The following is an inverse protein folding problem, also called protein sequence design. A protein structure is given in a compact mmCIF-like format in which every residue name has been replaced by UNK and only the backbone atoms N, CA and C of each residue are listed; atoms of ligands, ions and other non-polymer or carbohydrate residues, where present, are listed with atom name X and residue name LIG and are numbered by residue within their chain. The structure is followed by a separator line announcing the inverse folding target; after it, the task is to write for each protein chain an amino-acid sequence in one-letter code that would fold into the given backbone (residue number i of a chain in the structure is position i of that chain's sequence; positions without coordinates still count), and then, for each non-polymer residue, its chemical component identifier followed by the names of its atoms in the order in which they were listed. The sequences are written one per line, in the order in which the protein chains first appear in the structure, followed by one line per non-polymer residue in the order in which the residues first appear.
data_IF_890055610555
#
_entry.id   IF_890055610555
#
_cell.length_a   1.000
_cell.length_b   1.000
_cell.length_c   1.000
_cell.angle_alpha   90.00
_cell.angle_beta   90.00
_cell.angle_gamma   90.00
#
_symmetry.space_group_name_H-M   'P 1'
#
loop_
_entity.id
_entity.type
_entity.pdbx_description
1 polymer ?
#
# COMPACT_ATOMS: atom_id res chain seq x y z
N UNK A 1 8.54 -10.83 -9.55
CA UNK A 1 7.75 -9.57 -9.42
C UNK A 1 6.95 -9.46 -8.19
N UNK A 2 6.50 -8.24 -7.41
CA UNK A 2 5.56 -8.50 -6.55
C UNK A 2 4.09 -8.74 -6.78
N UNK A 3 3.99 -10.24 -6.06
CA UNK A 3 2.74 -10.45 -6.20
C UNK A 3 1.52 -9.76 -5.46
N UNK A 4 0.55 -8.83 -6.11
CA UNK A 4 -0.40 -7.73 -5.36
C UNK A 4 -1.46 -8.43 -5.71
N UNK A 5 -2.72 -8.60 -4.76
CA UNK A 5 -3.80 -8.70 -5.25
C UNK A 5 -4.71 -8.02 -3.84
N UNK A 6 -6.17 -7.71 -4.48
CA UNK A 6 -6.99 -7.34 -3.39
C UNK A 6 -7.40 -8.39 -2.37
N UNK A 7 -7.20 -7.73 -1.13
CA UNK A 7 -7.63 -8.49 -0.54
C UNK A 7 -9.01 -8.37 0.52
N UNK A 8 -10.09 -8.81 1.11
CA UNK A 8 -11.20 -8.93 1.42
C UNK A 8 -11.33 -7.97 2.32
N UNK A 9 -11.75 -6.79 2.11
CA UNK A 9 -12.09 -5.79 3.25
C UNK A 9 -12.47 -6.07 4.08
N UNK A 10 -12.64 -6.24 6.10
CA UNK A 10 -12.74 -6.28 6.71
C UNK A 10 -13.75 -5.55 7.27
N UNK A 11 -15.08 -5.50 7.86
CA UNK A 11 -16.08 -3.91 8.15
C UNK A 11 -15.36 -3.39 8.90
N UNK A 12 -14.16 -4.20 9.80
CA UNK A 12 -13.85 -3.00 11.33
C UNK A 12 -12.56 -2.35 10.67
N UNK A 13 -12.17 -2.48 9.38
CA UNK A 13 -11.10 -1.52 9.05
C UNK A 13 -11.94 -0.47 8.29
N UNK A 14 -11.55 0.94 8.86
CA UNK A 14 -12.22 2.20 7.99
C UNK A 14 -11.12 2.39 7.02
N UNK A 15 -10.97 1.37 6.10
CA UNK A 15 -10.13 2.08 4.49
C UNK A 15 -11.17 1.58 3.20
N UNK A 16 -10.68 2.13 2.43
CA UNK A 16 -11.69 1.68 1.36
C UNK A 16 -11.20 0.87 0.40
N UNK A 17 -9.73 0.05 0.24
CA UNK A 17 -9.09 -1.09 0.16
C UNK A 17 -8.17 -1.53 0.32
N UNK A 18 -8.06 -2.56 0.78
CA UNK A 18 -6.86 -3.48 1.24
C UNK A 18 -5.61 -4.30 0.20
N UNK A 19 -4.58 -4.34 -0.04
CA UNK A 19 -4.02 -4.99 -0.71
C UNK A 19 -3.44 -5.44 0.16
N UNK A 20 -2.95 -7.06 -0.20
CA UNK A 20 -2.37 -8.21 0.10
C UNK A 20 -1.03 -8.39 -1.06
N UNK A 21 0.22 -8.71 -0.50
CA UNK A 21 1.45 -8.60 -1.26
C UNK A 21 1.94 -9.67 -0.93
N UNK A 22 2.81 -10.28 -1.50
CA UNK A 22 3.79 -11.11 -1.42
C UNK A 22 3.16 -12.75 -0.41
N UNK A 23 1.76 -13.02 -1.26
CA UNK A 23 1.21 -14.28 -0.83
C UNK A 23 1.02 -13.91 0.64
N UNK A 24 0.55 -12.69 1.22
CA UNK A 24 -0.64 -12.54 2.28
C UNK A 24 0.51 -11.92 3.39
N UNK A 25 1.83 -11.84 3.12
CA UNK A 25 2.97 -11.41 4.12
C UNK A 25 2.58 -10.69 4.61
N UNK A 26 2.15 -9.46 3.92
CA UNK A 26 2.10 -8.02 3.73
C UNK A 26 0.81 -7.47 3.27
N UNK A 27 0.11 -6.46 3.92
CA UNK A 27 -1.05 -5.66 3.93
C UNK A 27 -1.19 -4.54 4.36
N UNK A 28 -1.78 -3.52 3.05
CA UNK A 28 -1.94 -2.20 2.99
C UNK A 28 -3.19 -1.61 2.77
N UNK A 29 -3.88 -1.40 3.93
CA UNK A 29 -4.71 -0.32 4.06
C UNK A 29 -4.87 1.19 3.62
N UNK A 30 -5.87 1.43 2.15
CA UNK A 30 -5.49 2.98 1.71
C UNK A 30 -6.65 3.56 2.53
N UNK A 31 -6.66 4.67 1.88
CA UNK A 31 -8.06 5.90 2.42
C UNK A 31 -7.33 6.82 0.94
N UNK A 32 -9.09 6.78 0.80
CA UNK A 32 -8.81 8.09 -0.76
C UNK A 32 -9.33 9.33 -0.01
N UNK A 33 -8.82 10.09 -0.35
CA UNK A 33 -8.85 11.58 0.30
C UNK A 33 -10.14 12.11 -0.90
N UNK A 34 -10.36 13.50 -0.39
CA UNK A 34 -11.48 14.09 -1.10
C UNK A 34 -10.85 14.69 -2.10
N UNK A 35 -9.31 14.55 -2.52
CA UNK A 35 -8.89 15.37 -3.39
C UNK A 35 -8.37 14.03 -4.51
N UNK A 36 -8.89 12.99 -4.24
CA UNK A 36 -8.98 11.75 -5.28
C UNK A 36 -7.28 10.62 -4.91
N UNK A 37 -6.77 11.61 -4.28
CA UNK A 37 -5.17 10.50 -3.58
C UNK A 37 -5.37 9.74 -3.15
N UNK A 38 -4.57 8.96 -3.06
CA UNK A 38 -4.62 7.78 -2.03
C UNK A 38 -3.41 7.91 -0.85
N UNK A 39 -3.94 7.43 0.44
CA UNK A 39 -3.21 7.48 1.34
C UNK A 39 -3.46 6.30 2.07
N UNK A 40 -1.89 5.73 2.73
CA UNK A 40 -1.83 4.51 3.39
C UNK A 40 -2.70 4.85 5.00
N UNK A 41 -3.74 3.95 5.44
CA UNK A 41 -3.61 4.65 6.93
C UNK A 41 -3.50 3.33 7.57
N UNK A 42 -2.92 2.12 7.16
CA UNK A 42 -1.75 1.12 8.06
C UNK A 42 -1.48 0.02 6.87
N UNK A 43 0.16 -0.48 7.41
CA UNK A 43 0.75 -1.38 6.68
C UNK A 43 1.18 -2.56 7.79
N UNK A 44 0.83 -4.07 7.89
CA UNK A 44 1.13 -5.05 8.64
C UNK A 44 2.51 -5.83 8.15
N UNK A 45 3.24 -6.35 8.36
CA UNK A 45 4.30 -7.21 8.13
C UNK A 45 3.76 -8.74 9.33
N UNK A 46 4.22 -9.51 8.47
CA UNK A 46 4.21 -10.74 9.00
C UNK A 46 5.90 -11.03 9.85
N UNK A 47 5.69 -10.92 11.23
CA UNK A 47 6.89 -11.18 12.19
C UNK A 47 7.35 -9.38 13.11
N UNK A 48 6.42 -8.32 12.47
CA UNK A 48 6.68 -7.45 12.99
C UNK A 48 5.32 -6.43 13.13
N UNK A 49 4.20 -6.80 12.80
CA UNK A 49 2.74 -6.68 13.56
C UNK A 49 2.27 -4.95 12.48
N UNK A 50 1.73 -4.44 12.96
CA UNK A 50 0.96 -3.42 12.76
C UNK A 50 1.68 -1.93 13.02
N UNK A 51 1.73 -1.53 11.58
CA UNK A 51 2.31 0.29 11.76
C UNK A 51 1.14 1.17 10.98
N UNK A 52 0.64 2.10 12.03
CA UNK A 52 0.10 2.93 12.17
C UNK A 52 0.81 4.30 11.74
N UNK A 53 0.97 4.35 10.13
CA UNK A 53 2.13 5.66 10.40
C UNK A 53 0.96 7.48 11.23
N UNK A 54 1.97 7.62 11.98
CA UNK A 54 1.83 8.45 13.32
C UNK A 54 1.58 9.90 12.95
N UNK A 55 2.40 10.38 12.01
CA UNK A 55 2.58 11.89 11.02
C UNK A 55 3.59 11.60 9.82
N UNK A 56 3.57 12.71 8.90
CA UNK A 56 4.73 13.00 8.03
C UNK A 56 4.28 12.10 6.41
N UNK A 57 3.37 11.38 6.75
CA UNK A 57 3.15 10.10 5.71
C UNK A 57 2.51 11.06 4.33
N UNK A 58 3.35 10.98 3.27
CA UNK A 58 3.06 11.88 1.77
C UNK A 58 1.58 10.43 1.27
N UNK A 59 0.89 10.88 0.87
CA UNK A 59 0.05 10.39 0.16
C UNK A 59 0.72 10.39 -1.49
N UNK A 60 -0.05 9.43 -2.17
CA UNK A 60 0.09 9.19 -3.75
C UNK A 60 0.00 10.25 -4.57
N UNK A 61 1.14 10.66 -5.16
CA UNK A 61 0.19 12.03 -6.21
C UNK A 61 -0.76 11.32 -6.74
N UNK A 62 -1.43 12.09 -7.71
CA UNK A 62 -2.59 12.13 -8.43
C UNK A 62 -2.72 11.58 -9.37
N UNK A 63 -1.10 11.38 -10.25
CA UNK A 63 -1.12 10.23 -11.03
C UNK A 63 -1.31 9.13 -10.69
N UNK A 64 -0.02 9.01 -10.03
CA UNK A 64 0.10 7.09 -9.63
C UNK A 64 -1.43 6.81 -9.04
N UNK A 65 -1.74 7.80 -8.20
CA UNK A 65 -3.23 7.04 -7.34
C UNK A 65 -4.03 6.88 -8.37
N UNK A 66 -4.40 7.60 -9.52
CA UNK A 66 -5.47 7.44 -10.64
C UNK A 66 -5.16 5.92 -11.30
N UNK A 67 -3.91 6.14 -11.53
CA UNK A 67 -3.51 4.73 -12.14
C UNK A 67 -3.52 3.22 -11.49
N UNK A 68 -3.37 3.64 -10.11
CA UNK A 68 -3.71 2.24 -9.27
C UNK A 68 -4.85 2.26 -9.35
N UNK A 69 -5.94 3.11 -8.78
CA UNK A 69 -7.23 3.20 -8.61
C UNK A 69 -7.56 2.39 -9.93
N UNK A 70 -7.13 2.31 -11.39
CA UNK A 70 -7.80 1.91 -12.18
C UNK A 70 -7.28 0.42 -12.38
N UNK A 71 -6.24 0.38 -12.05
CA UNK A 71 -5.36 -1.29 -11.99
C UNK A 71 -6.52 -2.14 -10.81
N UNK A 72 -7.20 -1.33 -10.09
CA UNK A 72 -7.72 -2.03 -8.94
C UNK A 72 -8.84 -2.51 -9.24
N UNK A 73 -9.84 -1.53 -10.65
CA UNK A 73 -10.79 -1.87 -11.01
C UNK A 73 -10.77 -2.85 -12.16
N UNK A 74 -9.54 -3.03 -12.75
CA UNK A 74 -9.44 -4.08 -13.87
C UNK A 74 -9.10 -5.37 -13.53
N UNK A 75 -8.81 -5.21 -12.04
CA UNK A 75 -8.15 -6.56 -11.17
C UNK A 75 -6.63 -6.51 -12.30
N UNK A 76 -5.71 -5.89 -12.63
CA UNK A 76 -5.02 -6.14 -13.23
C UNK A 76 -3.70 -5.68 -12.02
N UNK A 77 -3.76 -5.65 -10.94
CA UNK A 77 -3.01 -5.62 -9.70
C UNK A 77 -1.39 -6.44 -10.29
N UNK A 78 -1.28 -7.38 -10.28
CA UNK A 78 -0.51 -7.94 -10.70
C UNK A 78 0.54 -7.39 -12.47
N UNK A 79 1.27 -5.96 -12.03
CA UNK A 79 1.72 -5.86 -13.34
C UNK A 79 2.98 -4.56 -13.04
N UNK A 80 3.68 -4.57 -13.69
CA UNK A 80 5.24 -3.62 -13.42
C UNK A 80 4.71 -2.38 -13.09
N UNK A 81 3.86 -1.75 -13.44
CA UNK A 81 3.35 -0.45 -12.85
C UNK A 81 2.82 -0.71 -11.82
N UNK A 82 2.14 -1.34 -11.50
CA UNK A 82 1.79 -1.62 -9.52
C UNK A 82 2.72 -1.41 -8.38
N UNK A 83 3.66 -2.34 -9.09
CA UNK A 83 5.15 -2.68 -8.68
C UNK A 83 5.81 -1.32 -7.77
N UNK A 84 5.85 -0.57 -9.58
CA UNK A 84 6.77 0.71 -9.29
C UNK A 84 6.21 1.72 -8.52
N UNK A 85 4.69 1.58 -8.73
CA UNK A 85 3.75 2.69 -7.94
C UNK A 85 4.13 2.40 -6.32
N UNK A 86 4.04 1.43 -6.02
CA UNK A 86 3.66 0.50 -4.54
C UNK A 86 5.46 0.77 -3.88
N UNK A 87 6.63 0.06 -4.60
CA UNK A 87 8.02 0.32 -4.08
C UNK A 87 8.48 1.45 -4.06
N UNK A 88 7.65 3.00 -5.07
CA UNK A 88 8.64 4.25 -4.97
C UNK A 88 7.38 4.89 -3.64
N UNK A 89 6.02 4.50 -3.40
CA UNK A 89 5.43 5.13 -1.58
C UNK A 89 5.85 4.99 -0.81
N UNK A 90 6.15 3.60 -1.02
CA UNK A 90 7.22 2.67 0.27
C UNK A 90 8.60 3.64 0.56
N UNK A 91 9.04 3.83 -0.86
CA UNK A 91 10.43 4.23 -0.53
C UNK A 91 10.61 6.02 0.13
N UNK A 92 9.19 6.75 -0.58
CA UNK A 92 9.13 8.38 -0.32
C UNK A 92 8.63 8.20 1.28
N UNK A 93 8.18 6.84 2.25
CA UNK A 93 7.39 6.85 3.44
C UNK A 93 7.87 6.35 4.17
N UNK A 94 10.00 5.74 3.79
CA UNK A 94 10.16 4.66 4.76
C UNK A 94 10.79 4.85 5.91
N UNK A 95 10.74 6.17 6.42
CA UNK A 95 10.85 6.93 7.61
C UNK A 95 9.35 6.81 8.67
N UNK A 96 8.67 6.96 7.94
CA UNK A 96 7.33 6.59 8.93
C UNK A 96 6.62 4.93 8.68
N UNK A 97 7.43 4.23 8.02
CA UNK A 97 6.54 3.09 8.00
C UNK A 97 7.34 2.11 8.18
N UNK A 98 8.19 2.09 9.27
CA UNK A 98 9.27 0.65 9.68
C UNK A 98 10.04 0.85 8.63
N UNK A 99 11.66 1.18 8.51
CA UNK A 99 12.18 1.09 7.54
C UNK A 99 12.62 -0.12 7.17
N UNK A 100 12.98 -1.03 8.45
CA UNK A 100 13.66 -2.01 8.69
C UNK A 100 12.78 -3.10 8.27
N UNK A 101 11.79 -3.09 8.47
CA UNK A 101 10.61 -3.87 7.70
C UNK A 101 10.20 -3.93 6.11
N UNK A 102 10.43 -2.83 5.95
CA UNK A 102 10.27 -3.02 4.60
C UNK A 102 12.00 -3.22 3.66
N UNK A 103 12.67 -3.31 4.29
CA UNK A 103 13.94 -3.95 3.52
C UNK A 103 14.24 -5.41 4.28
N UNK A 104 13.34 -6.13 5.12
CA UNK A 104 13.64 -7.36 5.06
C UNK A 104 12.81 -7.82 4.47
N UNK A 105 11.32 -7.39 3.87
CA UNK A 105 10.46 -8.00 2.90
C UNK A 105 10.62 -7.23 1.61
N UNK A 106 12.02 -6.90 1.72
CA UNK A 106 13.01 -6.29 -0.06
C UNK A 106 11.68 -5.55 -0.79
N UNK A 107 10.94 -4.79 -0.11
CA UNK A 107 9.77 -3.69 -0.57
C UNK A 107 10.50 -2.27 -1.50
N UNK A 108 11.76 -2.18 -0.36
CA UNK A 108 12.32 -0.97 -1.28
C UNK A 108 13.68 -1.41 -1.42
#
# INVERSE_FOLDING_TARGET
MLKIRLSKQLDTRNCQFCLALQNDAVFMDFYIKENGCLILLRISFDGYGCCYPSSGLKELDSKSSKTLLNLIQKDNLNSTQTCKIISNYLKDNKKSLWEEALQEHQLI
#
